data_IF_172306766044
#
_entry.id   IF_172306766044
#
_cell.length_a   1.000
_cell.length_b   1.000
_cell.length_c   1.000
_cell.angle_alpha   90.00
_cell.angle_beta   90.00
_cell.angle_gamma   90.00
#
_symmetry.space_group_name_H-M   'P 1'
#
loop_
_entity.id
_entity.type
_entity.pdbx_description
1 polymer ?
#
# COMPACT_ATOMS: atom_id res chain seq x y z
N UNK A 1 -6.59 15.24 15.93
CA UNK A 1 -5.39 15.74 14.74
C UNK A 1 -5.74 14.11 13.98
N UNK A 2 -5.65 14.23 13.04
CA UNK A 2 -5.96 13.18 11.58
C UNK A 2 -4.63 12.22 11.87
N UNK A 3 -5.29 10.59 12.13
CA UNK A 3 -3.58 10.48 12.45
C UNK A 3 -2.76 10.40 11.48
N UNK A 4 -1.31 10.32 11.66
CA UNK A 4 -0.53 10.44 10.15
C UNK A 4 -0.40 9.01 9.21
N UNK A 5 -1.09 7.96 9.66
CA UNK A 5 -1.15 6.71 8.99
C UNK A 5 -2.44 7.16 7.99
N UNK A 6 -3.48 7.65 8.62
CA UNK A 6 -4.68 8.45 7.37
C UNK A 6 -4.13 9.18 6.77
N UNK A 7 -3.55 10.38 7.03
CA UNK A 7 -2.77 11.28 6.31
C UNK A 7 -2.46 10.75 4.87
N UNK A 8 -1.53 9.69 5.03
CA UNK A 8 -0.65 9.39 4.13
C UNK A 8 -1.41 8.16 2.64
N UNK A 9 -2.10 7.20 3.81
CA UNK A 9 -3.13 6.56 2.86
C UNK A 9 -4.64 7.13 2.32
N UNK A 10 -4.86 8.29 2.88
CA UNK A 10 -5.86 9.13 2.07
C UNK A 10 -5.12 9.45 0.59
N UNK A 11 -3.87 10.09 0.59
CA UNK A 11 -3.02 10.27 -0.41
C UNK A 11 -2.85 8.78 -1.65
N UNK A 12 -2.80 7.66 -0.80
CA UNK A 12 -2.65 6.66 -1.77
C UNK A 12 -3.80 5.95 -2.39
N UNK A 13 -4.65 6.56 -1.51
CA UNK A 13 -6.50 6.89 -1.96
C UNK A 13 -6.46 7.29 -2.77
N UNK A 14 -6.16 8.35 -3.12
CA UNK A 14 -6.30 9.43 -3.95
C UNK A 14 -5.24 8.95 -5.38
N UNK A 15 -4.63 8.81 -5.01
CA UNK A 15 -3.54 7.82 -6.66
C UNK A 15 -4.13 6.81 -6.96
N UNK A 16 -5.01 6.12 -5.92
CA UNK A 16 -5.61 4.62 -6.87
C UNK A 16 -6.75 5.46 -7.39
N UNK A 17 -7.73 6.02 -7.34
CA UNK A 17 -8.97 7.34 -7.59
C UNK A 17 -8.10 7.48 -9.00
N UNK A 18 -6.87 8.47 -9.27
CA UNK A 18 -6.19 8.62 -10.19
C UNK A 18 -5.92 7.84 -11.24
N UNK A 19 -5.37 6.59 -10.87
CA UNK A 19 -5.29 5.07 -11.43
C UNK A 19 -6.31 4.56 -12.41
N UNK A 20 -7.31 4.31 -11.47
CA UNK A 20 -8.85 3.71 -11.86
C UNK A 20 -8.98 5.19 -13.37
N UNK A 21 -8.99 5.82 -13.22
CA UNK A 21 -9.80 7.17 -14.36
C UNK A 21 -8.79 7.09 -15.24
N UNK A 22 -7.73 6.33 -15.04
CA UNK A 22 -6.73 6.06 -15.84
C UNK A 22 -6.20 4.88 -16.80
N UNK A 23 -7.57 4.05 -16.30
CA UNK A 23 -7.94 2.59 -16.98
C UNK A 23 -6.86 1.66 -16.42
N UNK A 24 -6.50 1.83 -15.71
CA UNK A 24 -5.39 0.91 -14.57
C UNK A 24 -5.74 0.39 -13.19
N UNK A 25 -5.16 -0.53 -12.72
CA UNK A 25 -6.17 -1.09 -11.49
C UNK A 25 -5.65 -0.57 -10.25
N UNK A 26 -6.80 -0.20 -9.07
CA UNK A 26 -6.78 1.19 -8.51
C UNK A 26 -5.70 0.51 -7.40
N UNK A 27 -4.64 -0.25 -7.74
CA UNK A 27 -3.40 -0.12 -5.97
C UNK A 27 -2.25 0.55 -6.80
N UNK A 28 -2.56 1.81 -5.70
CA UNK A 28 -1.44 2.45 -5.46
C UNK A 28 -0.91 2.87 -4.27
N UNK A 29 0.48 3.48 -3.85
CA UNK A 29 1.33 3.05 -2.63
C UNK A 29 1.79 4.64 -2.31
N UNK A 30 2.78 5.33 -0.91
CA UNK A 30 3.10 6.44 -0.98
C UNK A 30 4.56 5.78 -0.09
N UNK A 31 5.08 6.30 -0.21
CA UNK A 31 6.67 5.63 0.53
C UNK A 31 7.28 7.11 0.98
N UNK A 32 6.75 6.40 2.49
CA UNK A 32 7.11 7.94 2.99
C UNK A 32 8.31 7.42 4.30
N UNK A 33 9.55 8.71 4.17
CA UNK A 33 10.64 8.65 5.07
C UNK A 33 10.17 8.65 6.68
N UNK A 34 10.38 7.81 7.49
CA UNK A 34 9.73 7.75 8.68
C UNK A 34 10.50 8.91 9.32
N UNK A 35 11.69 9.33 9.50
CA UNK A 35 12.66 10.28 10.21
C UNK A 35 12.09 11.59 10.08
N UNK A 36 11.51 12.06 9.23
CA UNK A 36 11.48 13.43 8.79
C UNK A 36 9.33 13.40 7.89
N UNK A 37 8.95 12.43 8.19
CA UNK A 37 7.71 11.98 7.58
C UNK A 37 7.53 12.84 6.45
N UNK A 38 8.03 12.57 5.61
CA UNK A 38 8.01 12.81 4.14
C UNK A 38 7.93 12.11 3.08
N UNK A 39 7.32 12.16 2.00
CA UNK A 39 6.99 11.29 1.20
C UNK A 39 8.69 11.86 0.07
N UNK A 40 8.61 10.69 -0.09
CA UNK A 40 9.96 10.42 -0.80
C UNK A 40 9.25 10.13 -2.36
N UNK A 41 8.76 9.02 -2.49
CA UNK A 41 7.96 8.34 -3.67
C UNK A 41 6.57 7.58 -3.49
N UNK A 42 6.31 7.44 -4.73
CA UNK A 42 4.87 7.11 -5.08
C UNK A 42 4.49 5.91 -6.13
N UNK A 43 3.44 5.11 -5.96
CA UNK A 43 3.43 4.56 -7.35
C UNK A 43 2.13 4.20 -7.71
N UNK A 44 2.01 3.51 -8.82
CA UNK A 44 0.46 3.17 -9.14
C UNK A 44 0.69 1.81 -10.09
N UNK A 45 -0.26 0.80 -9.95
CA UNK A 45 -0.34 0.03 -11.24
C UNK A 45 0.29 0.92 -12.60
N UNK A 46 1.31 -0.08 -13.71
CA UNK A 46 1.52 0.61 -14.83
C UNK A 46 1.42 -0.89 -15.81
N UNK A 47 0.67 -1.98 -15.72
CA UNK A 47 0.90 -3.47 -16.01
C UNK A 47 0.10 -3.14 -17.62
N UNK A 48 -0.71 -1.98 -17.60
CA UNK A 48 -1.62 -2.29 -19.14
C UNK A 48 -0.10 -1.23 -20.04
N UNK A 49 0.67 0.01 -19.37
CA UNK A 49 1.29 0.93 -20.17
C UNK A 49 2.52 0.19 -20.30
N UNK A 50 3.16 -0.49 -19.44
CA UNK A 50 5.05 -1.66 -19.31
C UNK A 50 4.05 -3.06 -20.44
N UNK A 51 3.10 -3.50 -20.74
CA UNK A 51 3.22 -4.83 -21.40
C UNK A 51 3.41 -5.81 -20.41
N UNK A 52 3.86 -5.41 -19.34
CA UNK A 52 4.54 -6.38 -18.51
C UNK A 52 3.67 -7.04 -16.83
N UNK A 53 3.60 -7.80 -16.38
CA UNK A 53 2.77 -8.41 -15.37
C UNK A 53 3.36 -7.96 -13.80
N UNK A 54 4.73 -7.20 -13.81
CA UNK A 54 5.33 -6.97 -12.84
C UNK A 54 5.54 -5.66 -12.41
N UNK A 55 4.71 -4.84 -13.37
CA UNK A 55 4.87 -3.35 -13.14
C UNK A 55 3.99 -3.11 -11.93
N UNK A 56 3.83 -3.31 -11.06
CA UNK A 56 2.76 -2.70 -9.44
C UNK A 56 3.69 -1.53 -9.29
N UNK A 57 3.00 -0.59 -8.68
CA UNK A 57 2.73 0.24 -7.63
C UNK A 57 4.12 -0.06 -6.80
N UNK A 58 4.49 -0.45 -5.95
CA UNK A 58 5.61 -0.53 -5.67
C UNK A 58 6.91 -1.04 -6.04
N UNK A 59 6.82 -1.15 -7.39
CA UNK A 59 8.12 -1.24 -8.25
C UNK A 59 8.36 0.12 -8.80
N UNK A 60 7.10 0.84 -9.18
CA UNK A 60 7.43 2.26 -9.55
C UNK A 60 7.85 3.46 -8.45
N UNK A 61 7.18 3.24 -7.23
CA UNK A 61 7.60 3.82 -6.26
C UNK A 61 9.64 3.46 -5.78
N UNK A 62 10.10 2.18 -5.97
CA UNK A 62 11.07 1.66 -5.95
C UNK A 62 12.23 1.94 -6.71
N UNK A 63 11.39 2.80 -7.74
CA UNK A 63 12.53 2.80 -9.03
C UNK A 63 12.73 4.65 -9.03
N UNK A 64 11.47 5.45 -8.27
CA UNK A 64 12.06 6.51 -7.91
C UNK A 64 12.59 6.76 -6.85
N UNK A 65 12.81 6.44 -5.80
CA UNK A 65 13.77 6.47 -4.75
C UNK A 65 14.96 6.24 -5.45
N UNK A 66 15.69 4.80 -6.28
CA UNK A 66 16.77 4.59 -6.80
C UNK A 66 17.04 5.67 -7.87
N UNK A 67 15.84 6.11 -8.96
CA UNK A 67 16.65 7.33 -9.54
C UNK A 67 16.66 8.65 -8.62
N UNK A 68 16.21 9.13 -7.26
CA UNK A 68 16.55 10.02 -7.20
C UNK A 68 17.66 9.90 -6.25
N UNK A 69 17.94 8.86 -5.40
CA UNK A 69 19.07 8.51 -4.15
C UNK A 69 20.01 7.21 -4.60
N UNK A 70 19.78 6.81 -6.01
CA UNK A 70 21.55 5.96 -5.87
C UNK A 70 20.85 4.51 -5.44
N UNK A 71 21.14 3.11 -6.47
CA UNK A 71 21.23 2.09 -5.87
C UNK A 71 21.70 1.48 -5.08
N UNK A 72 22.99 1.83 -4.27
CA UNK A 72 23.80 2.02 -3.48
C UNK A 72 23.53 2.71 -1.75
N UNK A 73 22.23 3.12 -2.29
CA UNK A 73 21.20 4.09 -1.01
C UNK A 73 20.26 2.99 -0.55
N UNK A 74 19.37 2.66 -1.47
CA UNK A 74 18.37 2.10 -1.40
C UNK A 74 18.09 0.78 0.08
N UNK A 75 19.14 0.37 0.16
CA UNK A 75 19.36 -0.58 1.63
C UNK A 75 18.79 -0.01 2.96
N UNK A 76 20.08 1.70 2.56
CA UNK A 76 19.77 2.14 3.96
C UNK A 76 18.43 3.03 4.11
N UNK A 77 17.85 3.38 2.87
CA UNK A 77 16.87 4.73 2.73
C UNK A 77 15.59 3.82 3.51
N UNK A 78 15.38 2.51 2.94
CA UNK A 78 14.46 1.56 3.16
C UNK A 78 13.86 1.09 4.95
N UNK A 79 15.47 0.84 5.27
CA UNK A 79 15.41 0.70 7.12
C UNK A 79 14.09 1.55 7.56
N UNK A 80 14.39 3.25 7.05
CA UNK A 80 13.56 4.09 7.73
C UNK A 80 12.22 4.26 7.04
N UNK A 81 11.60 3.39 5.59
CA UNK A 81 10.82 3.96 5.07
C UNK A 81 9.73 3.16 5.09
N UNK A 82 8.25 3.75 5.34
CA UNK A 82 7.17 3.17 5.67
C UNK A 82 6.42 3.64 4.29
N UNK A 83 5.64 1.96 3.92
CA UNK A 83 4.96 2.12 3.24
C UNK A 83 3.59 2.19 2.88
N UNK A 84 2.84 2.67 2.34
CA UNK A 84 1.31 2.93 2.31
C UNK A 84 0.67 2.81 1.11
N UNK A 85 -0.21 1.66 1.09
CA UNK A 85 -0.74 1.00 -0.11
C UNK A 85 -2.17 0.77 0.28
N UNK A 86 -3.04 0.75 -0.87
CA UNK A 86 -4.66 0.80 -0.89
C UNK A 86 -4.66 -1.27 -0.55
N UNK A 87 -3.98 -1.81 -1.54
CA UNK A 87 -4.26 -2.58 -1.74
C UNK A 87 -2.80 -3.64 -0.97
N UNK A 88 -2.91 -4.93 -0.38
CA UNK A 88 -1.72 -5.70 -0.04
C UNK A 88 -1.26 -6.03 -0.44
N UNK A 89 0.23 -5.75 -0.43
CA UNK A 89 1.21 -6.23 -1.62
C UNK A 89 1.07 -7.57 -1.47
N UNK A 90 1.29 -7.65 -3.24
CA UNK A 90 1.70 -9.23 -3.88
C UNK A 90 2.32 -9.82 -3.08
N UNK A 91 2.90 -11.43 -3.46
CA UNK A 91 3.67 -12.24 -2.78
C UNK A 91 5.18 -11.71 -3.63
N UNK A 92 5.30 -11.50 -4.65
CA UNK A 92 6.32 -10.82 -5.39
C UNK A 92 6.83 -9.34 -4.62
N UNK A 93 5.84 -8.67 -4.61
CA UNK A 93 6.04 -6.87 -3.82
C UNK A 93 6.64 -7.35 -2.69
N UNK A 94 5.54 -8.03 -1.98
CA UNK A 94 6.14 -8.25 -0.55
C UNK A 94 7.38 -9.19 -0.49
N UNK A 95 7.85 -9.74 -1.44
CA UNK A 95 9.39 -10.16 -1.83
C UNK A 95 10.07 -9.39 -1.90
N UNK A 96 10.08 -8.07 -2.49
CA UNK A 96 10.92 -6.93 -2.93
C UNK A 96 11.19 -6.42 -1.92
N UNK A 97 10.04 -5.91 -1.29
CA UNK A 97 10.23 -5.10 -0.09
C UNK A 97 11.04 -5.61 0.87
N UNK A 98 10.75 -6.97 0.99
CA UNK A 98 11.86 -7.37 2.53
C UNK A 98 13.27 -7.69 1.81
N UNK A 99 13.29 -8.05 0.52
CA UNK A 99 14.83 -8.23 0.23
C UNK A 99 15.29 -6.62 0.84
N UNK A 100 14.90 -5.64 0.14
CA UNK A 100 15.14 -4.33 0.04
C UNK A 100 15.71 -3.44 1.96
N UNK A 101 14.69 -4.37 2.60
CA UNK A 101 14.12 -4.20 4.37
C UNK A 101 13.83 -2.91 4.74
N UNK A 102 12.17 -2.75 3.81
CA UNK A 102 11.55 -1.89 4.15
C UNK A 102 10.95 -2.05 5.76
N UNK A 103 10.88 -0.67 5.90
CA UNK A 103 10.80 -0.80 8.05
C UNK A 103 9.36 -1.25 8.38
N UNK A 104 8.30 -0.73 7.62
CA UNK A 104 7.03 -1.26 8.03
C UNK A 104 6.10 -0.98 6.61
N UNK A 105 4.99 -1.74 6.50
CA UNK A 105 3.85 -1.21 5.58
C UNK A 105 2.81 -1.54 6.00
N UNK A 106 1.85 -0.33 5.85
CA UNK A 106 0.68 0.14 5.92
C UNK A 106 -0.47 -0.45 4.91
N UNK A 107 -1.73 -0.86 4.77
CA UNK A 107 -2.11 -0.85 3.81
C UNK A 107 -3.86 -1.17 4.06
N UNK A 108 -5.04 -0.55 3.33
CA UNK A 108 -5.92 -0.72 3.25
C UNK A 108 -6.71 -2.40 3.01
N UNK A 109 -7.03 -2.82 2.38
CA UNK A 109 -7.53 -3.70 1.99
C UNK A 109 -7.23 -5.57 1.65
N UNK A 110 -6.99 -6.20 2.26
CA UNK A 110 -6.47 -7.43 1.90
C UNK A 110 -6.29 -8.01 0.40
N UNK A 111 -5.27 -8.79 -0.21
CA UNK A 111 -5.38 -9.33 -1.32
C UNK A 111 -5.56 -10.31 -1.43
N UNK A 112 -7.28 -10.84 -1.78
CA UNK A 112 -7.50 -12.19 -2.09
C UNK A 112 -6.97 -13.60 -2.10
N UNK A 113 -6.67 -12.98 -3.74
CA UNK A 113 -5.59 -13.55 -4.73
C UNK A 113 -3.86 -14.07 -4.69
N UNK A 114 -3.84 -13.19 -4.20
CA UNK A 114 -2.26 -12.65 -4.26
C UNK A 114 -1.12 -12.16 -3.40
N UNK A 115 -2.19 -11.59 -1.80
CA UNK A 115 -1.36 -11.47 -0.80
C UNK A 115 -0.13 -12.11 -0.07
N UNK A 116 0.31 -11.23 0.01
CA UNK A 116 2.04 -11.99 0.52
C UNK A 116 2.49 -11.80 1.74
N UNK A 117 1.36 -10.82 2.61
CA UNK A 117 1.48 -10.17 4.17
C UNK A 117 0.73 -11.04 5.36
N UNK A 118 -0.22 -12.03 4.62
CA UNK A 118 -1.20 -12.34 5.55
C UNK A 118 -1.93 -13.25 4.83
N UNK A 119 -2.65 -12.73 3.43
CA UNK A 119 -3.92 -13.11 3.26
C UNK A 119 -3.74 -14.56 2.32
N UNK A 120 -2.66 -14.74 1.52
CA UNK A 120 -2.41 -16.23 1.18
C UNK A 120 -0.75 -16.85 1.51
N UNK A 121 0.07 -15.70 1.56
CA UNK A 121 1.70 -16.24 2.31
C UNK A 121 1.96 -15.06 3.46
N UNK A 122 3.11 -15.03 4.01
CA UNK A 122 3.58 -14.33 5.22
C UNK A 122 4.96 -14.22 4.53
N UNK A 123 5.09 -13.85 3.76
CA UNK A 123 6.91 -13.72 2.98
C UNK A 123 7.04 -12.36 3.88
N UNK A 124 6.34 -11.29 4.43
CA UNK A 124 7.17 -10.34 5.31
C UNK A 124 7.93 -11.14 6.39
N UNK A 125 7.17 -12.08 6.92
CA UNK A 125 7.72 -13.01 8.02
C UNK A 125 8.15 -14.43 8.16
N UNK A 126 8.74 -14.36 6.49
CA UNK A 126 8.99 -15.97 6.08
C UNK A 126 10.66 -16.18 6.59
N UNK A 127 11.01 -17.71 6.21
CA UNK A 127 12.52 -17.45 6.70
C UNK A 127 12.99 -17.94 4.84
N UNK A 128 12.66 -17.80 4.19
CA UNK A 128 13.18 -18.24 2.82
C UNK A 128 13.44 -16.73 2.17
N UNK A 129 13.10 -16.21 2.09
CA UNK A 129 13.21 -14.90 1.78
C UNK A 129 14.25 -14.38 2.57
N UNK A 130 15.78 -13.68 2.46
CA UNK A 130 16.93 -13.05 2.76
C UNK A 130 16.39 -11.77 2.15
N UNK A 131 16.80 -10.71 3.82
CA UNK A 131 16.88 -9.70 3.88
C UNK A 131 18.13 -8.74 3.31
N UNK A 132 18.35 -7.92 2.50
CA UNK A 132 20.14 -7.71 2.50
C UNK A 132 20.47 -6.85 3.97
N UNK A 133 19.67 -6.15 4.45
CA UNK A 133 19.42 -5.77 5.81
C UNK A 133 19.82 -6.60 7.10
N UNK A 134 20.38 -7.96 7.11
CA UNK A 134 20.53 -8.90 8.33
C UNK A 134 18.84 -9.33 8.49
N UNK A 135 18.52 -9.93 7.57
CA UNK A 135 17.43 -11.31 7.75
C UNK A 135 16.04 -10.52 8.32
N UNK A 136 15.63 -9.21 8.67
CA UNK A 136 14.86 -8.22 9.54
C UNK A 136 13.38 -8.90 8.55
N UNK A 137 12.31 -9.23 9.39
CA UNK A 137 11.27 -9.09 8.98
C UNK A 137 10.57 -7.90 8.92
N UNK A 138 9.40 -7.03 8.23
CA UNK A 138 8.44 -6.18 8.76
C UNK A 138 7.06 -6.41 9.02
N UNK A 139 6.40 -5.61 9.82
CA UNK A 139 5.00 -5.43 10.67
C UNK A 139 4.32 -4.93 8.84
N UNK A 140 3.21 -5.74 8.69
CA UNK A 140 2.31 -5.24 8.01
C UNK A 140 0.68 -4.87 8.51
N UNK A 141 0.73 -3.87 8.62
CA UNK A 141 -0.88 -3.55 9.24
C UNK A 141 -2.00 -3.28 8.15
N UNK A 142 -2.88 -3.98 8.25
CA UNK A 142 -4.19 -3.80 7.67
C UNK A 142 -5.43 -2.91 8.16
N UNK A 143 -6.23 -2.50 7.48
CA UNK A 143 -7.63 -1.76 7.93
C UNK A 143 -7.44 -0.60 7.50
N UNK A 144 -6.48 0.66 6.85
CA UNK A 144 -6.40 1.81 6.98
C UNK A 144 -7.11 2.50 5.32
N UNK A 145 -8.10 3.12 5.60
CA UNK A 145 -9.30 3.19 4.22
C UNK A 145 -9.64 2.03 3.59
N UNK A 146 -9.89 0.92 4.19
CA UNK A 146 -9.84 -1.03 3.61
C UNK A 146 -11.42 -0.56 3.11
N UNK A 147 -12.33 -0.11 3.40
CA UNK A 147 -13.77 0.07 2.50
C UNK A 147 -13.16 0.80 1.61
N UNK A 148 -12.61 1.67 1.38
CA UNK A 148 -12.41 2.59 -0.07
C UNK A 148 -11.51 2.06 -0.76
N UNK A 149 -10.46 1.32 -0.65
CA UNK A 149 -9.82 0.31 -1.17
C UNK A 149 -10.86 -1.00 -1.94
N UNK A 150 -11.57 -0.93 -0.90
CA UNK A 150 -12.72 -2.32 -1.62
C UNK A 150 -13.29 -1.83 -2.60
N UNK A 151 -13.99 -0.78 -2.32
CA UNK A 151 -14.92 0.05 -3.19
C UNK A 151 -14.15 0.39 -4.97
N UNK A 152 -13.03 1.03 -4.61
CA UNK A 152 -12.25 1.08 -5.84
C UNK A 152 -12.04 0.16 -6.61
N UNK A 153 -11.63 -1.11 -5.99
CA UNK A 153 -11.76 -2.26 -6.78
C UNK A 153 -12.77 -2.61 -7.16
N UNK A 154 -14.00 -2.71 -6.61
CA UNK A 154 -15.40 -2.86 -7.08
C UNK A 154 -15.90 -2.24 -8.60
N UNK A 155 -15.39 -0.44 -8.69
CA UNK A 155 -15.64 -0.02 -9.96
C UNK A 155 -14.71 -0.41 -10.61
N UNK A 156 -13.66 -0.73 -10.56
CA UNK A 156 -12.20 -1.38 -11.54
C UNK A 156 -12.82 -2.68 -11.87
N UNK A 157 -13.55 -3.59 -11.36
CA UNK A 157 -14.45 -4.74 -11.67
C UNK A 157 -15.61 -4.64 -12.58
N UNK A 158 -16.66 -3.83 -12.20
CA UNK A 158 -17.40 -3.57 -12.87
C UNK A 158 -17.48 -2.60 -14.17
N UNK A 159 -16.16 -1.99 -14.49
CA UNK A 159 -15.87 -2.02 -15.83
C UNK A 159 -15.77 -3.00 -16.94
N UNK A 160 -16.40 -2.48 -17.88
CA UNK A 160 -15.85 -3.53 -19.10
C UNK A 160 -14.14 -3.73 -19.55
N UNK A 161 -13.66 -4.62 -19.64
CA UNK A 161 -12.87 -4.32 -20.15
C UNK A 161 -12.43 -4.98 -21.99
N UNK A 162 -12.46 -3.41 -22.48
CA UNK A 162 -12.80 -3.35 -23.69
C UNK A 162 -10.99 -3.75 -24.53
N UNK A 163 -10.62 -3.79 -24.02
CA UNK A 163 -8.86 -4.97 -24.27
C UNK A 163 -9.07 -6.75 -24.65
N UNK A 164 -10.09 -6.99 -24.18
CA UNK A 164 -10.42 -8.68 -23.78
C UNK A 164 -10.95 -8.69 -25.32
N UNK A 165 -10.07 -10.18 -25.82
CA UNK A 165 -10.74 -10.99 -27.50
C UNK A 165 -12.00 -10.87 -27.58
N UNK A 166 -12.19 -11.46 -26.48
CA UNK A 166 -14.13 -11.36 -26.52
C UNK A 166 -14.08 -10.67 -25.19
N UNK A 167 -14.41 -9.23 -24.96
CA UNK A 167 -15.80 -8.83 -24.57
C UNK A 167 -16.96 -9.34 -23.85
N UNK A 168 -16.55 -9.67 -22.53
CA UNK A 168 -17.58 -10.37 -21.96
C UNK A 168 -18.51 -9.23 -21.01
N UNK A 169 -19.86 -8.64 -22.04
CA UNK A 169 -20.83 -7.87 -21.08
C UNK A 169 -20.79 -8.41 -20.03
N UNK A 170 -20.78 -7.08 -18.78
CA UNK A 170 -21.30 -7.79 -17.43
C UNK A 170 -21.92 -7.10 -16.56
N UNK A 171 -23.44 -6.92 -17.84
CA UNK A 171 -24.52 -6.32 -17.26
C UNK A 171 -25.19 -6.94 -15.95
N UNK A 172 -24.90 -7.53 -15.71
CA UNK A 172 -25.55 -8.35 -14.54
C UNK A 172 -25.33 -8.21 -13.14
N UNK A 173 -23.87 -7.39 -13.56
CA UNK A 173 -22.73 -7.09 -12.37
C UNK A 173 -23.37 -5.79 -11.04
N UNK A 174 -24.26 -6.47 -10.61
CA UNK A 174 -24.79 -5.02 -9.21
C UNK A 174 -23.50 -4.74 -8.61
N UNK A 175 -23.04 -3.44 -8.49
CA UNK A 175 -22.31 -3.18 -7.67
C UNK A 175 -22.83 -2.80 -6.57
N UNK A 176 -22.00 -3.85 -5.60
CA UNK A 176 -22.11 -3.75 -3.98
C UNK A 176 -21.73 -2.66 -3.02
N UNK A 177 -22.08 -2.04 -2.79
CA UNK A 177 -21.93 -0.65 -1.39
C UNK A 177 -22.33 -0.55 -0.60
N UNK A 178 -22.81 -1.82 0.30
CA UNK A 178 -23.47 -2.34 1.75
C UNK A 178 -22.19 -3.41 2.30
N UNK A 179 -21.99 -4.14 1.84
CA UNK A 179 -21.46 -5.65 2.19
C UNK A 179 -19.84 -5.72 1.74
N UNK A 180 -18.98 -5.91 3.15
CA UNK A 180 -18.21 -6.06 3.71
C UNK A 180 -17.31 -7.35 4.02
N UNK A 181 -16.77 -8.02 3.40
CA UNK A 181 -16.15 -9.27 3.90
C UNK A 181 -15.63 -8.94 5.32
N UNK A 182 -15.65 -9.64 6.15
CA UNK A 182 -14.94 -9.49 7.56
C UNK A 182 -13.65 -9.39 7.30
N UNK A 183 -12.64 -8.78 8.33
CA UNK A 183 -11.27 -8.27 8.08
C UNK A 183 -10.69 -9.15 9.56
N UNK A 184 -9.59 -10.61 8.47
CA UNK A 184 -9.38 -11.84 9.57
C UNK A 184 -8.15 -10.88 9.97
N UNK A 185 -8.31 -10.19 11.44
CA UNK A 185 -6.89 -9.32 11.86
C UNK A 185 -5.52 -10.10 12.39
N UNK A 186 -5.66 -11.69 12.60
CA UNK A 186 -5.42 -12.78 13.11
C UNK A 186 -4.53 -13.02 12.14
N UNK A 187 -4.56 -13.00 10.25
CA UNK A 187 -4.14 -13.73 9.53
C UNK A 187 -3.04 -12.62 9.54
N UNK A 188 -2.52 -10.89 9.68
CA UNK A 188 -1.85 -10.66 9.41
C UNK A 188 -0.96 -9.83 9.93
N UNK A 189 -1.67 -9.44 11.72
CA UNK A 189 -1.13 -9.13 12.95
C UNK A 189 -0.96 -9.28 13.72
N UNK A 190 -0.49 -9.88 15.00
CA UNK A 190 -0.98 -10.85 16.30
C UNK A 190 -1.94 -9.33 17.51
N UNK A 191 -2.63 -9.70 18.22
CA UNK A 191 -3.41 -9.21 19.15
C UNK A 191 -2.35 -8.17 20.14
N UNK A 192 -1.61 -8.46 20.36
CA UNK A 192 -0.75 -7.08 21.10
C UNK A 192 -0.23 -5.92 19.80
N UNK A 193 0.46 -6.83 18.81
CA UNK A 193 0.87 -5.64 17.84
C UNK A 193 -0.55 -4.57 17.69
N UNK A 194 -1.56 -5.36 17.34
CA UNK A 194 -2.74 -4.62 16.92
C UNK A 194 -3.46 -3.43 18.02
N UNK A 195 -3.16 -3.82 19.58
CA UNK A 195 -2.92 -3.03 20.71
C UNK A 195 -2.53 -2.34 20.59
N UNK A 196 -0.97 -2.22 20.34
CA UNK A 196 0.28 -1.10 20.07
C UNK A 196 -0.15 -0.19 19.00
N UNK A 197 -0.65 -0.49 18.08
CA UNK A 197 -1.07 0.07 17.09
C UNK A 197 -2.59 1.06 16.90
N UNK A 198 -3.14 0.64 17.34
CA UNK A 198 -4.66 0.84 17.73
C UNK A 198 -5.83 1.06 19.10
N UNK A 199 -5.15 0.89 19.74
CA UNK A 199 -5.20 1.11 21.40
C UNK A 199 -5.71 -0.07 21.72
N UNK A 200 -5.20 -0.45 23.36
CA UNK A 200 -6.11 -1.34 24.32
C UNK A 200 -7.38 -1.58 23.90
N UNK A 201 -8.27 -0.24 24.04
CA UNK A 201 -9.75 0.38 24.09
C UNK A 201 -10.43 -0.87 22.39
N UNK A 202 -9.73 -0.62 21.83
CA UNK A 202 -10.09 -1.25 20.26
C UNK A 202 -10.06 -2.82 20.12
N UNK A 203 -9.45 -3.59 21.03
CA UNK A 203 -9.23 -5.03 20.88
C UNK A 203 -10.51 -5.93 20.15
N UNK A 204 -11.47 -5.47 20.69
CA UNK A 204 -12.55 -5.89 20.87
C UNK A 204 -12.65 -6.28 19.46
N UNK A 205 -12.55 -4.98 18.27
CA UNK A 205 -12.38 -5.25 16.73
C UNK A 205 -11.69 -6.33 16.18
N UNK A 206 -10.36 -6.56 16.99
CA UNK A 206 -9.49 -7.76 16.55
C UNK A 206 -10.17 -9.51 16.86
N UNK A 207 -10.81 -9.20 18.53
CA UNK A 207 -11.50 -10.32 18.71
C UNK A 207 -12.76 -11.07 17.90
N UNK A 208 -13.56 -9.46 17.53
CA UNK A 208 -14.66 -9.72 16.42
C UNK A 208 -14.39 -9.56 14.63
N UNK A 209 -13.34 -9.65 14.61
CA UNK A 209 -13.02 -9.61 13.09
C UNK A 209 -13.68 -8.40 12.02
N UNK A 210 -13.97 -7.16 12.93
CA UNK A 210 -15.00 -6.03 12.44
C UNK A 210 -13.87 -4.64 12.10
N UNK A 211 -14.52 -4.31 11.15
CA UNK A 211 -13.55 -2.95 11.06
C UNK A 211 -13.91 -1.99 12.02
N UNK A 212 -12.33 -0.91 12.40
CA UNK A 212 -12.33 -0.15 13.12
C UNK A 212 -12.84 0.93 12.91
N UNK A 213 -13.94 1.21 13.80
CA UNK A 213 -15.48 2.66 13.42
C UNK A 213 -14.78 3.65 13.77
N UNK A 214 -13.56 3.99 13.94
CA UNK A 214 -13.28 5.40 14.30
C UNK A 214 -11.62 5.59 13.22
N UNK A 215 -11.38 4.73 12.07
CA UNK A 215 -10.58 5.41 11.30
C UNK A 215 -10.91 5.70 9.64
N UNK A 216 -11.88 5.37 9.84
CA UNK A 216 -12.64 6.30 8.48
C UNK A 216 -13.65 6.69 9.35
N UNK A 217 -14.21 8.06 9.41
CA UNK A 217 -15.30 8.58 9.79
C UNK A 217 -16.63 7.65 10.20
N UNK A 218 -17.30 6.97 10.54
CA UNK A 218 -18.17 5.88 10.78
C UNK A 218 -18.71 5.32 9.63
N UNK A 219 -18.07 5.63 8.24
CA UNK A 219 -18.60 5.10 7.02
C UNK A 219 -17.32 5.26 5.70
N UNK A 220 -17.89 5.17 4.58
CA UNK A 220 -17.15 5.67 3.09
C UNK A 220 -16.95 6.83 2.93
N UNK A 221 -15.68 7.45 3.12
CA UNK A 221 -15.31 8.52 2.44
C UNK A 221 -15.78 8.26 0.80
N UNK A 222 -17.10 8.64 0.75
CA UNK A 222 -17.85 8.58 -0.82
C UNK A 222 -16.88 9.78 -1.58
N UNK A 223 -16.76 11.08 -0.82
CA UNK A 223 -16.21 12.36 -1.70
C UNK A 223 -14.47 11.84 -2.15
N UNK A 224 -13.79 11.10 -1.17
CA UNK A 224 -12.40 10.86 -1.68
C UNK A 224 -12.62 9.70 -2.79
N UNK A 225 -13.19 8.40 -2.71
CA UNK A 225 -13.53 7.83 -3.75
C UNK A 225 -14.28 8.32 -5.42
N UNK A 226 -15.14 9.14 -5.15
CA UNK A 226 -16.17 9.68 -6.56
C UNK A 226 -15.76 11.01 -7.11
N UNK A 227 -14.96 11.62 -6.54
CA UNK A 227 -14.37 12.73 -6.89
C UNK A 227 -13.08 13.10 -7.63
N UNK A 228 -13.09 13.68 -8.39
CA UNK A 228 -11.47 13.48 -9.36
C UNK A 228 -10.08 13.81 -8.69
N UNK A 229 -9.52 13.33 -9.09
CA UNK A 229 -8.46 13.63 -8.01
C UNK A 229 -6.98 13.88 -9.33
N UNK A 230 -7.52 14.58 -10.45
CA UNK A 230 -6.52 15.28 -11.00
C UNK A 230 -4.94 16.04 -11.30
N UNK A 231 -4.99 16.11 -9.46
CA UNK A 231 -3.99 16.91 -9.48
C UNK A 231 -2.92 16.35 -8.68
N UNK A 232 -3.05 15.21 -8.29
CA UNK A 232 -2.51 14.53 -7.21
C UNK A 232 -1.31 14.02 -7.53
N UNK A 233 -0.77 13.56 -9.14
CA UNK A 233 0.27 13.52 -9.70
C UNK A 233 1.25 14.41 -9.42
N UNK A 234 0.84 15.82 -9.49
CA UNK A 234 1.45 16.93 -9.69
C UNK A 234 1.83 17.44 -8.42
N UNK A 235 0.91 16.93 -7.02
CA UNK A 235 1.37 17.30 -5.99
C UNK A 235 2.12 16.14 -4.94
N UNK A 236 2.39 14.73 -5.46
CA UNK A 236 3.15 13.84 -5.01
C UNK A 236 4.46 14.45 -5.80
N UNK A 237 4.48 14.61 -7.08
CA UNK A 237 5.54 15.05 -7.70
C UNK A 237 6.69 16.04 -7.34
N UNK A 238 5.83 17.18 -6.92
CA UNK A 238 6.09 18.30 -6.20
C UNK A 238 6.76 17.89 -4.53
N UNK A 239 5.91 17.13 -4.08
CA UNK A 239 6.49 16.78 -2.80
C UNK A 239 7.60 15.76 -2.42
N UNK A 240 7.82 14.88 -3.34
CA UNK A 240 8.57 14.25 -3.47
C UNK A 240 9.82 14.90 -4.06
N UNK A 241 9.78 15.69 -5.20
CA UNK A 241 10.94 16.39 -5.34
C UNK A 241 11.99 17.56 -4.00
N UNK A 242 11.11 17.80 -3.32
CA UNK A 242 11.43 18.73 -2.30
C UNK A 242 12.09 17.64 -1.09
N UNK A 243 11.74 16.47 -1.12
CA UNK A 243 12.14 15.56 0.00
C UNK A 243 13.92 15.68 0.22
N UNK A 244 14.14 15.87 0.97
CA UNK A 244 15.62 15.67 1.32
C UNK A 244 16.44 14.19 2.82
N UNK A 245 16.88 13.30 2.09
CA UNK A 245 17.26 12.57 3.21
C UNK A 245 19.02 12.85 3.26
N UNK A 246 19.68 12.73 4.17
CA UNK A 246 21.06 13.04 5.07
C UNK A 246 21.18 11.21 5.22
N UNK A 247 21.58 10.87 4.10
CA UNK A 247 22.27 9.44 4.75
C UNK A 247 23.35 9.50 4.89
N UNK A 248 23.37 9.44 6.63
CA UNK A 248 24.91 9.45 7.27
C UNK A 248 25.92 8.17 6.59
N UNK A 249 26.89 8.57 5.68
CA UNK A 249 27.74 7.59 5.02
C UNK A 249 28.33 6.67 6.26
N UNK A 250 28.21 5.77 6.89
CA UNK A 250 29.15 5.34 7.73
C UNK A 250 30.38 4.67 7.03
N UNK A 251 31.42 5.51 7.41
CA UNK A 251 32.78 5.23 6.63
C UNK A 251 33.18 3.84 7.07
N UNK A 252 33.45 3.43 6.05
CA UNK A 252 33.59 1.61 6.26
C UNK A 252 35.13 1.69 6.93
N UNK A 253 35.32 1.41 7.65
CA UNK A 253 36.02 1.19 8.66
C UNK A 253 37.09 -0.26 8.29
N UNK A 254 37.79 0.25 6.83
CA UNK A 254 38.65 -0.94 6.67
C UNK A 254 39.74 -1.28 7.95
N UNK A 255 39.15 -2.96 8.15
CA UNK A 255 40.22 -3.57 8.97
C UNK A 255 40.27 -4.77 7.82
#
# INVERSE_FOLDING_TARGET
>A
MESRHLTHMRQAVKLAKYALDHNETPVACIFVYEPTDEIIAYGMNDTNKSHTGIAHAEFMGIDQIQEKFGAENLVEIFKDTVLYVTVEPCIMCASALKQLGIKRVYFGCGNERFGGNGTVLTINKDHSTISLNENKTYDAIPGIYRKEAIMLLRYFYVRENDHAPKPKVKKERILDKETFPPIIWSSYIDRSLFGQEFGLENLVHFDENTDLAGISNHGIDWKLIDDSCDDIVDTLEITRQKAQINIHKRIKSTK
#
